data_IF_807284088650
#
_entry.id   IF_807284088650
#
_cell.length_a   1.000
_cell.length_b   1.000
_cell.length_c   1.000
_cell.angle_alpha   90.00
_cell.angle_beta   90.00
_cell.angle_gamma   90.00
#
_symmetry.space_group_name_H-M   'P 1'
#
loop_
_entity.id
_entity.type
_entity.pdbx_description
1 polymer ?
#
# COMPACT_ATOMS: atom_id res chain seq x y z
N UNK A 1 22.19 26.45 0.58
CA UNK A 1 20.43 26.03 0.62
C UNK A 1 20.16 25.18 -0.18
N UNK A 2 20.07 23.73 -0.05
CA UNK A 2 19.23 23.51 -1.49
C UNK A 2 17.28 23.74 -0.86
N UNK A 3 16.50 23.96 -1.95
CA UNK A 3 15.40 24.12 -1.64
C UNK A 3 14.64 22.52 -1.65
N UNK A 4 13.94 22.73 -0.70
CA UNK A 4 12.76 21.52 -0.39
C UNK A 4 11.82 22.23 -1.49
N UNK A 5 11.67 21.44 -2.51
CA UNK A 5 10.98 21.64 -3.62
C UNK A 5 9.38 21.38 -3.35
N UNK A 6 8.59 22.50 -3.02
CA UNK A 6 7.32 21.69 -2.19
C UNK A 6 6.51 20.54 -2.69
N UNK A 7 5.84 19.98 -1.54
CA UNK A 7 5.37 18.37 -1.70
C UNK A 7 3.69 19.12 -2.39
N UNK A 8 3.57 19.17 -3.32
CA UNK A 8 2.69 19.57 -4.14
C UNK A 8 1.44 18.15 -4.67
N UNK A 9 0.39 18.34 -4.84
CA UNK A 9 -0.55 17.74 -5.50
C UNK A 9 -0.85 18.50 -6.69
N UNK A 10 0.29 18.23 -7.97
CA UNK A 10 0.23 18.97 -9.18
C UNK A 10 -1.15 18.75 -9.99
N UNK A 11 -1.60 17.27 -9.84
CA UNK A 11 -2.53 16.66 -11.05
C UNK A 11 -4.22 16.85 -9.79
N UNK A 12 -3.41 16.82 -8.91
CA UNK A 12 -4.87 17.55 -7.93
C UNK A 12 -5.54 18.88 -8.15
N UNK A 13 -3.92 19.63 -8.45
CA UNK A 13 -4.31 21.09 -8.37
C UNK A 13 -5.04 21.79 -9.62
N UNK A 14 -4.07 21.01 -10.34
CA UNK A 14 -4.76 21.05 -11.85
C UNK A 14 -6.37 20.76 -12.34
N UNK A 15 -7.05 19.75 -11.75
CA UNK A 15 -8.45 19.73 -11.95
C UNK A 15 -9.39 20.23 -11.17
N UNK A 16 -10.30 20.78 -12.13
CA UNK A 16 -11.52 21.50 -11.69
C UNK A 16 -12.24 20.66 -10.72
N UNK A 17 -12.30 21.24 -9.44
CA UNK A 17 -13.25 20.52 -8.55
C UNK A 17 -14.81 19.95 -8.51
N UNK A 18 -15.44 20.43 -9.62
CA UNK A 18 -16.44 20.27 -10.49
C UNK A 18 -16.47 18.45 -11.33
N UNK A 19 -15.42 18.30 -11.63
CA UNK A 19 -14.73 17.43 -12.56
C UNK A 19 -14.23 16.41 -12.08
N UNK A 20 -13.91 16.52 -10.09
CA UNK A 20 -13.11 15.25 -9.16
C UNK A 20 -14.55 14.52 -9.36
N UNK A 21 -14.23 13.35 -9.48
CA UNK A 21 -15.17 12.25 -9.06
C UNK A 21 -14.67 11.08 -8.20
N UNK A 22 -15.24 10.49 -6.39
CA UNK A 22 -14.61 10.35 -5.66
C UNK A 22 -15.41 8.22 -5.50
N UNK A 23 -14.03 7.36 -5.81
CA UNK A 23 -14.60 6.19 -5.58
C UNK A 23 -15.44 5.66 -4.38
N UNK A 24 -15.58 4.46 -4.84
CA UNK A 24 -16.00 3.80 -3.15
C UNK A 24 -14.83 3.44 -2.15
N UNK A 25 -15.31 3.82 -0.68
CA UNK A 25 -13.65 3.76 -0.27
C UNK A 25 -13.21 1.98 0.36
N UNK A 26 -12.16 1.79 0.22
CA UNK A 26 -11.56 0.86 0.87
C UNK A 26 -10.70 1.19 2.00
N UNK A 27 -11.61 -0.14 2.93
CA UNK A 27 -10.68 0.35 4.42
C UNK A 27 -9.37 -0.02 4.13
N UNK A 28 -8.20 0.63 4.70
CA UNK A 28 -6.95 -0.03 5.19
C UNK A 28 -6.84 -0.30 6.24
N UNK A 29 -6.18 -1.45 5.63
CA UNK A 29 -5.48 -2.43 7.24
C UNK A 29 -3.90 -2.42 7.25
N UNK A 30 -3.48 -1.82 8.24
CA UNK A 30 -2.08 -1.84 8.41
C UNK A 30 -1.73 -3.17 9.66
N UNK A 31 0.24 -3.48 8.81
CA UNK A 31 0.74 -4.70 9.72
C UNK A 31 1.80 -4.09 10.48
N UNK A 32 2.41 -4.10 11.44
CA UNK A 32 3.89 -3.90 12.04
C UNK A 32 4.80 -5.18 12.01
N UNK A 33 6.60 -4.81 11.64
CA UNK A 33 7.36 -5.87 11.20
C UNK A 33 7.35 -6.76 11.87
N UNK A 34 7.40 -6.51 13.41
CA UNK A 34 7.29 -7.69 14.32
C UNK A 34 6.47 -8.72 14.10
N UNK A 35 4.79 -8.69 13.35
CA UNK A 35 4.17 -9.65 13.08
C UNK A 35 4.50 -10.58 11.89
N UNK A 36 4.83 -9.77 11.28
CA UNK A 36 5.30 -10.38 10.13
C UNK A 36 6.87 -11.35 10.48
N UNK A 37 7.68 -10.64 10.46
CA UNK A 37 9.32 -11.47 11.62
C UNK A 37 8.56 -12.96 12.31
N UNK A 38 7.92 -12.82 13.26
CA UNK A 38 6.96 -13.78 14.14
C UNK A 38 6.02 -14.57 12.58
N UNK A 39 6.00 -14.75 11.93
CA UNK A 39 5.35 -15.04 10.69
C UNK A 39 3.49 -15.07 10.94
N UNK A 40 3.24 -13.88 11.16
CA UNK A 40 1.86 -13.52 11.36
C UNK A 40 1.58 -13.42 9.84
N UNK A 41 0.09 -13.76 9.69
CA UNK A 41 -0.62 -13.38 8.33
C UNK A 41 -1.45 -12.59 8.72
N UNK A 42 -2.94 -12.36 7.82
CA UNK A 42 -4.00 -11.31 7.66
C UNK A 42 -5.11 -11.08 8.87
N UNK A 43 -4.80 -11.80 9.87
CA UNK A 43 -5.20 -12.05 11.11
C UNK A 43 -4.84 -10.73 11.76
N UNK A 44 -3.45 -10.64 11.96
CA UNK A 44 -2.42 -9.73 12.42
C UNK A 44 -2.61 -8.01 11.89
N UNK A 45 -3.18 -8.09 11.07
CA UNK A 45 -3.55 -6.76 10.37
C UNK A 45 -4.73 -6.27 11.59
N UNK A 46 -4.55 -4.71 11.29
CA UNK A 46 -5.12 -3.77 12.21
C UNK A 46 -6.15 -3.01 11.19
N UNK A 47 -7.30 -2.77 11.05
CA UNK A 47 -7.63 -1.40 10.72
C UNK A 47 -7.54 -0.45 10.54
N UNK A 48 -6.81 0.59 10.29
CA UNK A 48 -6.74 2.10 10.25
C UNK A 48 -6.52 3.07 9.33
N UNK A 49 -8.12 3.05 8.94
CA UNK A 49 -8.94 4.02 8.20
C UNK A 49 -9.45 3.59 6.75
N UNK A 50 -9.50 4.81 5.81
CA UNK A 50 -10.24 4.11 4.84
C UNK A 50 -10.04 5.33 3.69
N UNK A 51 -9.69 4.73 2.44
CA UNK A 51 -8.93 5.03 1.36
C UNK A 51 -9.69 5.54 0.07
N UNK A 52 -9.97 6.25 -0.89
CA UNK A 52 -10.66 6.97 -1.91
C UNK A 52 -9.47 6.97 -3.35
N UNK A 53 -10.08 6.53 -3.96
CA UNK A 53 -9.37 7.15 -5.13
C UNK A 53 -10.27 8.61 -6.00
N UNK A 54 -9.31 9.18 -6.36
CA UNK A 54 -9.95 10.86 -6.80
C UNK A 54 -9.43 10.42 -8.74
N UNK A 55 -10.66 10.89 -9.04
CA UNK A 55 -10.66 10.50 -10.78
C UNK A 55 -10.98 11.79 -11.22
N UNK A 56 -10.12 12.09 -12.59
CA UNK A 56 -10.50 13.20 -13.49
C UNK A 56 -10.65 13.39 -14.78
N UNK A 57 -11.52 13.73 -15.44
CA UNK A 57 -11.68 12.34 -16.56
C UNK A 57 -11.43 11.41 -17.31
N UNK A 58 -11.86 10.12 -16.18
CA UNK A 58 -11.40 9.13 -16.00
C UNK A 58 -10.27 8.59 -15.75
N UNK A 59 -9.32 9.13 -15.58
CA UNK A 59 -8.18 8.78 -14.76
C UNK A 59 -8.05 9.05 -13.47
N UNK A 60 -7.39 7.81 -12.64
CA UNK A 60 -7.24 8.31 -11.12
C UNK A 60 -6.15 9.35 -11.18
N UNK A 61 -6.23 10.96 -10.59
CA UNK A 61 -5.38 11.65 -10.53
C UNK A 61 -4.44 11.42 -9.07
N UNK A 62 -5.20 11.28 -8.10
CA UNK A 62 -4.73 11.32 -6.91
C UNK A 62 -5.49 10.40 -5.62
N UNK A 63 -5.28 10.13 -4.28
CA UNK A 63 -5.92 9.69 -3.44
C UNK A 63 -6.15 10.02 -2.16
N UNK A 64 -7.39 10.11 -1.11
CA UNK A 64 -7.60 10.59 -0.04
C UNK A 64 -7.59 9.70 0.98
N UNK A 65 -6.70 9.50 1.95
CA UNK A 65 -6.67 8.70 3.55
C UNK A 65 -8.00 9.97 4.16
N UNK A 66 -8.59 9.01 4.82
CA UNK A 66 -9.20 9.41 6.74
C UNK A 66 -9.06 8.60 7.41
N UNK A 67 -9.29 8.78 8.66
CA UNK A 67 -9.56 7.63 9.93
C UNK A 67 -10.52 8.34 10.94
N UNK A 68 -10.98 7.20 11.31
CA UNK A 68 -11.73 7.48 12.69
C UNK A 68 -11.02 7.86 13.94
N UNK A 69 -11.23 9.07 14.59
CA UNK A 69 -10.60 9.57 16.11
C UNK A 69 -12.11 9.41 16.87
N UNK A 70 -11.94 9.14 18.69
CA UNK A 70 -12.83 9.53 19.25
C UNK A 70 -13.61 10.99 19.08
N UNK A 71 -13.11 11.96 18.78
CA UNK A 71 -13.41 13.34 18.54
C UNK A 71 -14.31 13.18 17.09
N UNK A 72 -14.31 12.16 16.27
CA UNK A 72 -14.98 12.34 14.58
C UNK A 72 -14.07 11.51 13.85
N UNK A 73 -14.58 11.93 12.38
CA UNK A 73 -13.40 11.99 11.01
C UNK A 73 -12.55 12.81 11.26
N UNK A 74 -11.13 12.45 11.37
CA UNK A 74 -10.18 13.15 10.89
C UNK A 74 -10.35 13.57 9.53
N UNK A 75 -9.43 14.97 9.59
CA UNK A 75 -9.68 15.66 7.93
C UNK A 75 -8.65 14.79 7.18
N UNK A 76 -9.23 14.72 5.70
CA UNK A 76 -8.07 13.56 4.91
C UNK A 76 -7.14 14.53 4.49
N UNK A 77 -5.83 13.66 4.47
CA UNK A 77 -4.80 13.55 3.62
C UNK A 77 -4.91 12.83 2.44
N UNK A 78 -4.11 14.50 1.45
CA UNK A 78 -4.09 13.67 -0.01
C UNK A 78 -2.85 13.13 -0.41
N UNK A 79 -2.88 12.49 -1.44
CA UNK A 79 -1.63 12.04 -1.89
C UNK A 79 -1.88 11.47 -2.95
N UNK A 80 -0.80 11.90 -3.88
CA UNK A 80 0.24 11.53 -5.07
C UNK A 80 0.87 10.54 -4.71
N UNK A 81 1.31 9.09 -6.20
CA UNK A 81 2.24 8.58 -6.06
C UNK A 81 2.29 6.93 -7.19
N UNK A 82 2.83 6.28 -7.10
CA UNK A 82 2.81 5.17 -7.90
C UNK A 82 1.33 4.44 -7.26
N UNK A 83 1.55 4.08 -5.82
CA UNK A 83 0.44 2.96 -5.20
C UNK A 83 -1.00 3.43 -5.79
N UNK A 84 -1.28 5.51 -5.91
CA UNK A 84 -2.49 5.85 -6.65
C UNK A 84 -2.96 4.48 -7.99
N UNK A 85 -2.16 5.04 -8.44
CA UNK A 85 -2.21 4.58 -10.11
C UNK A 85 -2.29 2.93 -9.63
N UNK A 86 -0.90 2.37 -9.52
CA UNK A 86 -1.53 0.68 -8.87
C UNK A 86 -2.55 0.09 -8.25
N UNK A 87 -3.52 0.82 -6.83
CA UNK A 87 -4.48 0.69 -6.50
C UNK A 87 -5.29 0.35 -7.67
N UNK A 88 -5.49 1.18 -8.41
CA UNK A 88 -6.59 1.77 -9.80
C UNK A 88 -6.69 0.63 -10.58
N UNK A 89 -5.39 0.16 -10.94
CA UNK A 89 -4.61 -0.94 -11.78
C UNK A 89 -5.45 -1.99 -11.15
N UNK A 90 -4.93 -2.65 -9.78
CA UNK A 90 -5.62 -3.45 -9.43
C UNK A 90 -6.85 -3.70 -9.04
N UNK A 91 -7.47 -2.90 -9.14
CA UNK A 91 -8.89 -3.16 -8.77
C UNK A 91 -9.32 -3.01 -9.97
N UNK A 92 -8.95 -2.87 -11.15
CA UNK A 92 -9.83 -2.93 -12.55
C UNK A 92 -9.32 -4.64 -12.95
N UNK A 93 -8.21 -5.13 -12.62
CA UNK A 93 -7.80 -6.55 -12.49
C UNK A 93 -8.61 -6.78 -12.08
N UNK A 94 -8.67 -7.48 -11.00
CA UNK A 94 -9.83 -8.15 -10.03
C UNK A 94 -11.00 -7.85 -10.37
N UNK A 95 -11.66 -7.03 -10.69
CA UNK A 95 -13.02 -7.22 -11.33
C UNK A 95 -13.34 -7.59 -12.64
N UNK A 96 -12.23 -7.88 -13.12
CA UNK A 96 -12.26 -8.72 -14.90
C UNK A 96 -12.28 -9.83 -14.59
N UNK A 97 -11.71 -10.30 -13.47
CA UNK A 97 -11.62 -11.71 -13.49
C UNK A 97 -13.13 -12.48 -12.97
N UNK A 98 -13.29 -13.58 -13.77
CA UNK A 98 -14.97 -14.02 -13.50
C UNK A 98 -14.92 -14.60 -12.26
N UNK A 99 -13.84 -15.51 -11.75
CA UNK A 99 -14.22 -16.14 -10.26
C UNK A 99 -14.26 -15.14 -9.10
N UNK A 100 -13.78 -14.01 -9.35
CA UNK A 100 -13.85 -12.74 -8.62
C UNK A 100 -15.13 -11.96 -8.12
N UNK A 101 -16.00 -11.97 -9.54
CA UNK A 101 -16.76 -11.53 -9.64
C UNK A 101 -18.42 -12.19 -9.06
N UNK A 102 -18.26 -13.25 -9.47
CA UNK A 102 -19.24 -14.33 -8.17
C UNK A 102 -18.86 -14.30 -6.70
N UNK A 103 -17.87 -14.38 -6.64
CA UNK A 103 -17.75 -14.41 -5.12
C UNK A 103 -17.98 -13.17 -4.34
N UNK A 104 -18.21 -11.97 -4.72
CA UNK A 104 -18.49 -10.87 -4.10
C UNK A 104 -17.56 -10.39 -3.01
N UNK A 105 -16.30 -10.32 -3.64
CA UNK A 105 -15.13 -9.74 -2.64
C UNK A 105 -14.98 -8.47 -2.53
N UNK A 106 -14.99 -8.38 -0.67
CA UNK A 106 -14.58 -6.72 -0.24
C UNK A 106 -13.64 -6.56 -0.88
N UNK A 107 -13.14 -5.23 -0.89
CA UNK A 107 -11.86 -4.72 -1.41
C UNK A 107 -11.34 -4.32 -0.27
N UNK A 108 -10.19 -4.36 -0.17
CA UNK A 108 -9.49 -3.79 1.41
C UNK A 108 -7.87 -3.36 0.96
N UNK A 109 -7.39 -2.63 1.52
CA UNK A 109 -5.98 -2.73 1.14
C UNK A 109 -5.22 -3.21 2.32
N UNK A 110 -3.84 -3.92 2.70
CA UNK A 110 -2.82 -4.06 3.54
C UNK A 110 -1.91 -3.28 3.23
N UNK A 111 -1.44 -2.42 4.34
CA UNK A 111 0.08 -1.80 4.25
C UNK A 111 1.12 -2.57 4.94
N UNK A 112 2.38 -2.83 4.62
CA UNK A 112 3.35 -3.09 5.54
C UNK A 112 4.09 -1.56 5.76
N UNK A 113 4.08 -0.69 6.22
CA UNK A 113 4.87 0.42 6.29
C UNK A 113 6.19 0.55 6.25
N UNK A 114 6.92 -0.19 7.13
CA UNK A 114 8.11 -0.56 7.27
C UNK A 114 9.12 -1.41 6.21
N UNK A 115 8.42 -2.23 5.67
CA UNK A 115 8.50 -2.89 4.08
C UNK A 115 8.38 -2.16 3.30
N UNK A 116 7.93 -1.07 2.87
CA UNK A 116 7.63 -0.57 1.78
C UNK A 116 6.57 -0.87 1.14
N UNK A 117 5.43 -1.53 1.47
CA UNK A 117 4.88 -2.90 1.04
C UNK A 117 3.74 -2.18 1.09
N UNK A 118 2.40 -2.41 -0.16
CA UNK A 118 1.02 -2.37 -0.10
C UNK A 118 0.64 -3.40 -0.69
N UNK A 119 -0.17 -3.82 -0.37
CA UNK A 119 -1.51 -5.01 -1.54
C UNK A 119 -2.64 -4.62 -1.63
N UNK A 120 -3.26 -4.74 -2.27
CA UNK A 120 -4.81 -5.15 -2.38
C UNK A 120 -5.37 -6.53 -2.37
N UNK A 121 -6.00 -6.07 -0.80
CA UNK A 121 -6.37 -7.69 -0.46
C UNK A 121 -8.39 -8.04 -0.66
N UNK A 122 -8.36 -8.91 -1.38
CA UNK A 122 -9.49 -9.44 -1.86
C UNK A 122 -10.28 -10.24 -0.72
N UNK A 123 -11.31 -9.74 -0.11
CA UNK A 123 -11.59 -10.39 1.28
C UNK A 123 -13.15 -11.09 0.74
N UNK A 124 -13.58 -12.13 0.75
CA UNK A 124 -14.79 -12.93 1.20
C UNK A 124 -14.59 -13.83 1.97
N UNK A 125 -15.93 -14.55 2.50
CA UNK A 125 -16.05 -15.01 4.00
C UNK A 125 -15.35 -16.47 4.18
N UNK A 126 -14.83 -17.07 3.06
CA UNK A 126 -13.87 -18.52 3.08
C UNK A 126 -12.73 -18.83 2.14
N UNK A 127 -12.22 -17.02 1.63
CA UNK A 127 -11.14 -16.73 0.50
C UNK A 127 -10.49 -15.85 0.70
N UNK A 128 -9.28 -15.02 0.79
CA UNK A 128 -8.83 -14.66 0.86
C UNK A 128 -7.84 -14.20 -0.10
N UNK A 129 -7.19 -13.25 -0.71
CA UNK A 129 -6.04 -13.30 -2.00
C UNK A 129 -5.56 -11.28 -1.60
N UNK A 130 -4.44 -11.97 -2.41
CA UNK A 130 -3.70 -9.90 -2.13
C UNK A 130 -3.04 -10.39 -3.58
N UNK A 131 -3.51 -8.85 -4.33
CA UNK A 131 -2.70 -8.76 -5.54
C UNK A 131 -0.96 -7.14 -5.14
N UNK A 132 -0.04 -7.79 -4.43
CA UNK A 132 1.37 -6.85 -4.01
C UNK A 132 0.96 -5.50 -4.95
N UNK A 133 1.10 -4.63 -4.67
CA UNK A 133 1.29 -3.29 -5.66
C UNK A 133 2.45 -2.37 -5.68
N UNK A 134 3.09 -2.08 -7.42
CA UNK A 134 4.05 -1.82 -7.42
C UNK A 134 3.94 -0.31 -6.54
N UNK A 135 5.17 0.06 -6.25
CA UNK A 135 6.81 -0.73 -6.04
C UNK A 135 6.60 -1.61 -4.34
N UNK A 136 6.89 -3.33 -4.99
CA UNK A 136 6.84 -4.22 -3.98
C UNK A 136 8.31 -4.62 -3.92
N UNK A 137 8.73 -4.92 -2.03
CA UNK A 137 9.89 -5.92 -2.19
C UNK A 137 10.02 -6.92 -2.78
N UNK A 138 9.03 -7.84 -3.08
CA UNK A 138 8.74 -8.92 -3.04
C UNK A 138 8.71 -9.86 -4.43
N UNK A 139 8.63 -8.37 -5.38
CA UNK A 139 8.18 -9.03 -6.79
C UNK A 139 7.39 -10.04 -7.42
N UNK A 140 6.55 -9.93 -6.68
CA UNK A 140 5.07 -10.14 -7.08
C UNK A 140 3.88 -9.42 -7.50
N UNK A 141 4.20 -8.45 -7.75
CA UNK A 141 3.24 -6.45 -8.09
C UNK A 141 2.54 -7.19 -9.13
N UNK A 142 0.81 -6.80 -8.82
CA UNK A 142 -0.10 -7.42 -9.99
C UNK A 142 -0.44 -8.50 -9.99
N UNK A 143 0.16 -9.54 -9.32
CA UNK A 143 -0.49 -10.74 -9.19
C UNK A 143 -0.90 -11.17 -8.32
N UNK A 144 -2.12 -12.34 -8.31
CA UNK A 144 -3.25 -12.56 -7.17
C UNK A 144 -2.12 -13.45 -6.78
N UNK A 145 -2.08 -13.47 -5.36
CA UNK A 145 -0.90 -13.91 -4.54
C UNK A 145 -1.84 -15.16 -3.38
N UNK A 146 -1.99 -15.79 -3.30
CA UNK A 146 -2.61 -16.55 -1.65
C UNK A 146 -1.57 -15.86 -0.23
N UNK A 147 -2.59 -15.77 0.69
CA UNK A 147 -1.83 -15.36 1.69
C UNK A 147 -0.67 -15.88 2.38
N UNK A 148 -0.86 -17.75 2.59
CA UNK A 148 0.58 -18.26 2.70
C UNK A 148 1.74 -17.97 2.33
N UNK A 149 1.78 -17.46 0.90
CA UNK A 149 2.58 -17.47 -0.43
C UNK A 149 3.35 -16.00 0.01
N UNK A 150 2.12 -15.26 -0.16
CA UNK A 150 2.78 -13.98 0.15
C UNK A 150 3.42 -13.21 1.93
N UNK A 151 2.77 -13.83 2.33
CA UNK A 151 3.56 -13.58 4.29
C UNK A 151 4.40 -14.05 4.24
N UNK A 152 5.29 -15.64 3.54
CA UNK A 152 6.16 -16.45 3.09
C UNK A 152 7.27 -15.25 2.82
N UNK A 153 7.15 -14.85 1.10
CA UNK A 153 8.05 -14.19 0.70
C UNK A 153 8.66 -12.74 1.28
N UNK A 154 7.38 -12.34 2.58
CA UNK A 154 7.37 -11.33 3.36
C UNK A 154 8.21 -11.57 4.55
N UNK A 155 8.40 -12.44 4.51
CA UNK A 155 9.32 -12.83 6.14
C UNK A 155 10.53 -13.02 5.99
N UNK A 156 10.73 -13.76 4.33
CA UNK A 156 12.14 -13.89 3.79
C UNK A 156 12.77 -12.43 3.48
N UNK A 157 12.03 -11.74 2.98
CA UNK A 157 12.53 -9.98 2.43
C UNK A 157 12.57 -9.53 3.97
N UNK A 158 12.00 -9.23 4.80
CA UNK A 158 12.43 -8.90 6.06
C UNK A 158 13.52 -9.27 7.03
N UNK A 159 13.72 -10.51 6.92
CA UNK A 159 14.92 -11.60 7.98
C UNK A 159 16.66 -10.86 6.96
N UNK A 160 15.96 -10.64 5.31
CA UNK A 160 17.28 -9.88 4.83
C UNK A 160 17.52 -9.32 5.00
N UNK A 161 16.84 -8.32 5.18
CA UNK A 161 16.78 -6.57 5.83
C UNK A 161 17.61 -6.68 7.41
N UNK A 162 16.82 -7.47 7.83
CA UNK A 162 17.53 -7.38 9.30
C UNK A 162 19.51 -7.94 9.57
N UNK A 163 19.46 -9.11 8.32
CA UNK A 163 20.64 -9.14 8.45
C UNK A 163 21.38 -8.21 7.31
N UNK A 164 20.95 -7.40 6.85
CA UNK A 164 22.14 -6.16 6.24
C UNK A 164 21.95 -4.85 7.27
N UNK A 165 21.88 -4.93 8.35
CA UNK A 165 21.86 -3.64 9.44
C UNK A 165 23.15 -3.02 9.63
N UNK A 166 23.33 -2.15 9.52
CA UNK A 166 24.46 -0.95 9.52
C UNK A 166 26.00 -1.78 10.35
N UNK A 167 27.07 -2.24 9.44
CA UNK A 167 27.85 -2.94 10.01
C UNK A 167 29.10 -3.13 8.91
N UNK A 168 29.23 -2.06 7.96
CA UNK A 168 30.34 -2.88 6.89
C UNK A 168 31.34 -1.17 6.76
N UNK A 169 31.42 -0.79 7.85
CA UNK A 169 32.18 0.49 7.18
C UNK A 169 33.11 0.93 8.68
N UNK A 170 33.72 -0.22 8.85
CA UNK A 170 34.69 0.11 9.96
C UNK A 170 36.11 -0.61 8.94
N UNK A 171 37.40 -0.12 8.78
CA UNK A 171 38.46 -0.46 8.85
C UNK A 171 39.32 -0.02 7.50
N UNK A 172 39.82 1.57 7.90
CA UNK A 172 41.00 1.99 7.24
C UNK A 172 41.62 3.11 7.79
N UNK A 173 42.54 2.91 9.05
CA UNK A 173 43.22 3.97 9.46
C UNK A 173 44.19 4.69 8.28
N UNK A 174 43.50 6.34 7.80
CA UNK A 174 44.77 6.90 7.12
C UNK A 174 46.06 7.19 7.93
N UNK A 175 47.36 6.72 7.38
CA UNK A 175 48.01 7.22 7.41
C UNK A 175 48.27 8.80 7.51
N UNK A 176 48.86 9.21 8.68
CA UNK A 176 49.61 10.63 8.94
C UNK A 176 51.01 11.00 7.85
N UNK A 177 49.93 12.60 7.07
CA UNK A 177 51.48 13.18 6.34
C UNK A 177 50.93 14.28 6.38
#
# INVERSE_FOLDING_TARGET
MAGMRGMGLPALGAAAPEDVEVSTPHQVFTMGLDDVEAGGGLERARPGGWRFLLESGGEVIASAETAETPEGARPPSFNEGPYVGATATAVKAARALPQLATAGFELRLLRIPALYLMALWLHAPNTDLLIPLAPSPIGSEGKVVPPPVFFRELADHARDRGASGPGQGAGQPRPNR
#
